data_IF_911180798093
#
_entry.id   IF_911180798093
#
_cell.length_a   1.000
_cell.length_b   1.000
_cell.length_c   1.000
_cell.angle_alpha   90.00
_cell.angle_beta   90.00
_cell.angle_gamma   90.00
#
_symmetry.space_group_name_H-M   'P 1'
#
loop_
_entity.id
_entity.type
_entity.pdbx_description
1 polymer ?
#
# COMPACT_ATOMS: atom_id res chain seq x y z
N UNK A 1 -15.35 -4.95 16.77
CA UNK A 1 -15.48 -3.34 15.89
C UNK A 1 -15.72 -3.12 14.79
N UNK A 2 -14.81 -3.83 13.73
CA UNK A 2 -15.17 -3.20 12.34
C UNK A 2 -17.12 -4.10 11.95
N UNK A 3 -17.27 -5.10 12.66
CA UNK A 3 -18.23 -5.69 12.27
C UNK A 3 -19.47 -5.00 12.68
N UNK A 4 -19.19 -4.01 13.87
CA UNK A 4 -20.34 -2.70 14.85
C UNK A 4 -20.44 -1.98 13.95
N UNK A 5 -19.58 -1.22 13.46
CA UNK A 5 -19.30 -0.07 12.41
C UNK A 5 -20.06 -0.34 11.63
N UNK A 6 -20.17 -1.61 10.24
CA UNK A 6 -20.61 -2.47 9.35
C UNK A 6 -22.32 -2.19 9.49
N UNK A 7 -22.36 -3.08 10.95
CA UNK A 7 -23.78 -3.26 11.39
C UNK A 7 -24.24 -1.74 11.85
N UNK A 8 -24.15 -0.78 12.03
CA UNK A 8 -24.55 0.76 12.60
C UNK A 8 -24.51 0.95 11.00
N UNK A 9 -23.60 1.29 10.14
CA UNK A 9 -23.53 1.55 8.85
C UNK A 9 -25.06 1.24 8.26
N UNK A 10 -25.33 -0.11 8.06
CA UNK A 10 -26.48 -0.68 7.20
C UNK A 10 -27.28 -0.56 7.93
N UNK A 11 -27.87 -0.06 9.03
CA UNK A 11 -28.80 0.17 10.04
C UNK A 11 -29.35 1.80 9.58
N UNK A 12 -28.39 2.57 9.90
CA UNK A 12 -28.62 3.86 8.94
C UNK A 12 -28.80 3.90 7.52
N UNK A 13 -28.45 3.05 7.15
CA UNK A 13 -28.81 2.99 5.45
C UNK A 13 -29.75 2.29 5.09
N UNK A 14 -30.87 1.77 5.77
CA UNK A 14 -31.76 0.84 5.45
C UNK A 14 -32.58 0.50 4.29
N UNK A 15 -32.37 1.72 3.79
CA UNK A 15 -33.03 1.89 1.80
C UNK A 15 -31.74 1.26 0.59
N UNK A 16 -30.30 0.36 0.96
CA UNK A 16 -29.65 -0.01 0.61
C UNK A 16 -29.46 -1.48 0.66
N UNK A 17 -29.46 -2.04 0.01
CA UNK A 17 -29.30 -3.56 0.11
C UNK A 17 -28.05 -3.95 -0.24
N UNK A 18 -27.05 -4.81 0.71
CA UNK A 18 -25.63 -5.02 0.95
C UNK A 18 -25.69 -5.80 -0.67
N UNK A 19 -24.69 -5.64 -0.93
CA UNK A 19 -24.58 -6.16 -2.31
C UNK A 19 -23.11 -7.76 -2.13
N UNK A 20 -22.32 -6.92 -1.12
CA UNK A 20 -20.97 -7.68 -1.41
C UNK A 20 -20.03 -6.57 -0.56
N UNK A 21 -18.88 -7.16 -0.15
CA UNK A 21 -17.74 -6.74 0.72
C UNK A 21 -16.00 -6.92 -0.07
N UNK A 22 -15.73 -5.47 -0.34
CA UNK A 22 -14.25 -5.59 -0.93
C UNK A 22 -13.14 -5.03 0.25
N UNK A 23 -12.46 -5.56 0.27
CA UNK A 23 -11.09 -5.39 1.44
C UNK A 23 -10.23 -5.13 0.83
N UNK A 24 -9.61 -4.20 1.00
CA UNK A 24 -7.93 -4.05 0.73
C UNK A 24 -7.07 -3.89 2.01
N UNK A 25 -6.04 -4.87 1.90
CA UNK A 25 -5.76 -4.41 3.02
C UNK A 25 -3.77 -5.07 2.93
N UNK A 26 -2.98 -4.61 3.93
CA UNK A 26 -1.83 -4.98 3.72
C UNK A 26 -1.58 -6.70 4.21
N UNK A 27 -0.89 -7.57 2.95
CA UNK A 27 -0.53 -8.70 3.32
C UNK A 27 -2.10 -9.74 2.93
N UNK A 28 -3.02 -8.85 2.53
CA UNK A 28 -4.16 -9.53 2.22
C UNK A 28 -4.08 -10.37 1.11
N UNK A 29 -4.58 -11.86 1.20
CA UNK A 29 -4.19 -12.80 0.22
C UNK A 29 -5.41 -12.91 -0.21
N UNK A 30 -5.92 -12.63 -2.11
CA UNK A 30 -6.92 -13.08 -2.71
C UNK A 30 -7.04 -13.99 -2.30
N UNK A 31 -6.20 -15.18 -2.81
CA UNK A 31 -6.61 -17.22 -2.97
C UNK A 31 -7.59 -17.33 -1.55
N UNK A 32 -6.70 -16.93 -0.39
CA UNK A 32 -6.86 -18.08 0.64
C UNK A 32 -8.05 -17.01 1.47
N UNK A 33 -8.49 -15.90 1.60
CA UNK A 33 -8.93 -14.79 1.82
C UNK A 33 -8.85 -14.10 3.39
N UNK A 34 -7.27 -14.81 3.59
CA UNK A 34 -6.82 -14.54 5.03
C UNK A 34 -5.64 -13.14 4.77
N UNK A 35 -6.07 -12.68 6.04
CA UNK A 35 -4.41 -11.23 6.30
C UNK A 35 -4.15 -11.99 6.67
N UNK A 36 -2.35 -12.17 6.81
CA UNK A 36 -1.53 -12.29 7.35
C UNK A 36 -0.47 -11.51 7.92
N UNK A 37 -0.21 -11.78 9.49
CA UNK A 37 0.43 -10.44 9.80
C UNK A 37 1.20 -9.17 9.55
N UNK A 38 -0.62 -8.55 9.55
CA UNK A 38 -0.56 -7.31 8.63
C UNK A 38 1.04 -6.02 9.49
N UNK A 39 1.83 -5.53 8.66
CA UNK A 39 2.96 -5.13 9.46
C UNK A 39 2.70 -3.77 11.01
N UNK A 40 1.44 -3.34 10.27
CA UNK A 40 1.24 -2.08 11.48
C UNK A 40 0.04 -2.89 12.19
N UNK A 41 -0.46 -3.93 11.90
CA UNK A 41 -1.26 -4.21 12.98
C UNK A 41 -0.94 -5.64 13.96
N UNK A 42 -1.12 -5.91 15.39
CA UNK A 42 -1.22 -6.66 15.59
C UNK A 42 -1.91 -8.53 15.83
N UNK A 43 -2.68 -8.14 14.19
CA UNK A 43 -3.58 -9.30 14.49
C UNK A 43 -3.46 -10.93 14.41
N UNK A 44 -2.02 -11.24 14.10
CA UNK A 44 -1.50 -12.19 13.43
C UNK A 44 -2.39 -13.10 12.25
N UNK A 45 -2.37 -14.22 11.80
CA UNK A 45 -3.66 -14.45 10.91
C UNK A 45 -5.17 -14.58 11.20
N UNK A 46 -5.80 -13.64 10.06
CA UNK A 46 -6.94 -13.40 10.75
C UNK A 46 -7.88 -14.36 8.88
N UNK A 47 -8.63 -14.84 8.98
CA UNK A 47 -9.44 -15.05 7.85
C UNK A 47 -10.77 -14.41 7.67
N UNK A 48 -10.42 -12.74 7.04
CA UNK A 48 -11.35 -12.26 7.26
C UNK A 48 -12.62 -12.68 6.36
N UNK A 49 -12.27 -13.35 4.96
CA UNK A 49 -13.51 -13.41 4.35
C UNK A 49 -14.35 -14.40 5.04
N UNK A 50 -14.06 -15.68 5.61
CA UNK A 50 -15.02 -16.15 6.35
C UNK A 50 -15.45 -15.34 7.42
N UNK A 51 -15.21 -14.80 8.32
CA UNK A 51 -15.44 -13.88 8.68
C UNK A 51 -16.82 -12.91 8.77
N UNK A 52 -16.18 -12.23 7.91
CA UNK A 52 -17.39 -11.45 7.07
C UNK A 52 -18.70 -11.85 5.99
N UNK A 53 -18.22 -12.78 5.50
CA UNK A 53 -19.55 -13.51 4.96
C UNK A 53 -20.37 -14.45 6.04
N UNK A 54 -19.63 -14.91 6.97
CA UNK A 54 -20.71 -15.51 8.24
C UNK A 54 -21.82 -14.44 8.86
N UNK A 55 -21.06 -13.15 9.04
CA UNK A 55 -21.57 -11.93 9.60
C UNK A 55 -22.79 -11.51 8.87
N UNK A 56 -22.39 -11.46 7.20
CA UNK A 56 -23.25 -10.69 6.80
C UNK A 56 -23.86 -11.40 5.51
N UNK A 57 -23.34 -12.36 5.16
CA UNK A 57 -24.41 -13.47 4.69
C UNK A 57 -24.48 -12.62 2.93
N UNK A 58 -22.94 -12.20 2.35
CA UNK A 58 -22.83 -12.24 1.35
C UNK A 58 -21.57 -11.78 0.74
N UNK A 59 -21.83 -11.82 -0.57
CA UNK A 59 -20.10 -12.34 -1.15
C UNK A 59 -18.58 -11.17 -0.53
N UNK A 60 -17.47 -11.85 -0.45
CA UNK A 60 -16.35 -11.11 0.40
C UNK A 60 -15.47 -11.54 -0.52
N UNK A 61 -14.39 -10.31 -0.99
CA UNK A 61 -13.23 -10.61 -1.44
C UNK A 61 -12.41 -9.86 -1.21
N UNK A 62 -10.85 -10.23 -0.96
CA UNK A 62 -9.86 -9.73 -0.47
C UNK A 62 -8.45 -9.61 -1.57
N UNK A 63 -8.11 -8.21 -0.93
CA UNK A 63 -6.90 -8.46 -2.07
C UNK A 63 -6.14 -7.48 -1.06
N UNK A 64 -4.98 -7.34 -1.34
CA UNK A 64 -3.44 -6.60 -1.29
C UNK A 64 -4.21 -4.72 -1.22
N UNK A 65 -3.83 -3.94 -0.55
CA UNK A 65 -4.25 -2.90 -0.52
C UNK A 65 -3.70 -1.77 -1.94
N UNK A 66 -2.84 -2.15 -2.41
CA UNK A 66 -1.66 -1.65 -3.84
C UNK A 66 -3.05 -2.02 -4.81
N UNK A 67 -2.70 -3.70 -4.81
CA UNK A 67 -4.07 -4.06 -5.78
C UNK A 67 -5.18 -3.54 -6.03
N UNK A 68 -6.06 -3.06 -4.54
CA UNK A 68 -7.30 -2.13 -4.49
C UNK A 68 -7.39 -1.15 -5.07
N UNK A 69 -6.16 -0.54 -5.00
CA UNK A 69 -6.44 0.95 -5.65
C UNK A 69 -6.27 0.32 -7.23
N UNK A 70 -5.23 -0.16 -7.56
CA UNK A 70 -4.76 -0.76 -9.28
C UNK A 70 -6.50 -1.08 -9.85
N UNK A 71 -7.33 -1.75 -8.49
CA UNK A 71 -8.36 -1.90 -9.47
C UNK A 71 -9.45 -1.01 -9.69
N UNK A 72 -9.26 0.09 -8.16
CA UNK A 72 -9.83 1.45 -8.26
C UNK A 72 -9.18 2.21 -9.58
N UNK A 73 -7.91 2.17 -9.89
CA UNK A 73 -7.77 3.07 -11.63
C UNK A 73 -8.33 2.42 -12.71
N UNK A 74 -8.45 0.84 -12.61
CA UNK A 74 -8.66 0.26 -13.74
C UNK A 74 -10.67 0.38 -14.14
N UNK A 75 -11.33 0.20 -12.70
CA UNK A 75 -12.76 0.35 -13.01
C UNK A 75 -13.43 2.12 -13.04
N UNK A 76 -12.28 2.69 -12.63
CA UNK A 76 -12.87 4.21 -12.14
C UNK A 76 -12.06 5.89 -12.78
N UNK A 77 -10.84 5.21 -12.84
CA UNK A 77 -9.98 5.82 -13.08
C UNK A 77 -9.55 6.35 -14.12
N UNK A 78 -7.90 7.03 -14.11
CA UNK A 78 -7.18 7.10 -15.58
C UNK A 78 -7.21 5.59 -16.05
N UNK A 79 -6.66 4.52 -15.64
CA UNK A 79 -6.56 3.48 -16.52
C UNK A 79 -7.48 2.29 -17.13
N UNK A 80 -8.56 2.98 -16.96
CA UNK A 80 -9.96 2.66 -17.59
C UNK A 80 -10.36 1.47 -19.02
N UNK A 81 -9.05 2.83 -19.67
CA UNK A 81 -9.29 1.63 -21.12
C UNK A 81 -7.74 0.80 -21.07
N UNK A 82 -7.28 0.70 -20.31
CA UNK A 82 -5.85 0.28 -20.39
C UNK A 82 -5.95 -1.04 -20.12
N UNK A 83 -5.25 -2.10 -20.76
CA UNK A 83 -5.47 -3.45 -20.75
C UNK A 83 -3.87 -3.63 -20.06
N UNK A 84 -3.00 -3.00 -20.16
CA UNK A 84 -1.31 -3.51 -19.53
C UNK A 84 -1.31 -2.11 -18.86
N UNK A 85 -0.94 -2.23 -17.43
CA UNK A 85 -0.51 -1.27 -16.93
C UNK A 85 -0.06 -0.98 -15.10
N UNK A 86 1.01 -0.29 -14.27
CA UNK A 86 1.05 -0.57 -13.26
C UNK A 86 0.34 1.06 -12.44
N UNK A 87 -0.03 0.26 -11.01
CA UNK A 87 -0.32 1.55 -10.45
C UNK A 87 1.09 1.70 -9.14
N UNK A 88 1.48 2.65 -8.90
CA UNK A 88 2.28 2.45 -7.93
C UNK A 88 1.62 3.49 -6.73
N UNK A 89 1.63 2.65 -5.24
CA UNK A 89 0.96 3.55 -4.44
C UNK A 89 2.46 4.50 -3.30
N UNK A 90 3.04 5.41 -3.06
CA UNK A 90 3.94 5.69 -2.10
C UNK A 90 3.00 6.39 -1.11
N UNK A 91 3.71 6.62 -0.09
CA UNK A 91 3.04 6.33 1.27
C UNK A 91 4.02 5.92 2.34
N UNK A 92 3.93 4.99 3.30
CA UNK A 92 4.43 4.50 4.34
C UNK A 92 5.58 3.75 3.62
N UNK A 93 5.15 2.86 2.72
CA UNK A 93 6.18 2.21 1.77
C UNK A 93 5.58 2.43 0.41
N UNK A 94 6.27 1.43 -0.09
CA UNK A 94 6.08 1.69 -1.51
C UNK A 94 5.27 0.47 -1.78
N UNK A 95 3.46 0.27 -2.54
CA UNK A 95 2.94 -1.03 -2.83
C UNK A 95 2.98 -0.73 -4.88
N UNK A 96 2.32 -1.96 -5.11
CA UNK A 96 2.03 -1.59 -6.56
C UNK A 96 1.19 -2.59 -7.00
N UNK A 97 0.17 -2.55 -7.86
CA UNK A 97 -0.58 -3.47 -8.50
C UNK A 97 -0.40 -3.37 -10.52
N UNK A 98 -0.51 -4.71 -10.70
CA UNK A 98 -0.03 -4.97 -12.14
C UNK A 98 -1.60 -5.42 -13.08
N UNK A 99 -1.58 -4.81 -14.08
CA UNK A 99 -2.23 -5.22 -14.70
C UNK A 99 -1.72 -5.79 -16.06
N UNK A 100 -1.80 -6.97 -16.63
CA UNK A 100 -1.81 -7.36 -18.06
C UNK A 100 -2.90 -8.18 -18.57
N UNK A 101 -3.44 -7.51 -19.84
CA UNK A 101 -3.87 -8.30 -20.57
C UNK A 101 -5.34 -7.92 -20.12
N UNK A 102 -5.62 -7.32 -19.66
CA UNK A 102 -6.90 -6.31 -18.71
C UNK A 102 -7.09 -7.06 -17.74
N UNK A 103 -6.28 -7.86 -17.12
CA UNK A 103 -6.31 -8.71 -15.68
C UNK A 103 -5.46 -8.50 -14.82
N UNK A 104 -5.91 -8.15 -13.23
CA UNK A 104 -4.63 -7.91 -12.05
C UNK A 104 -3.81 -8.83 -12.25
N UNK A 105 -2.69 -9.19 -12.23
CA UNK A 105 -1.78 -10.24 -11.66
C UNK A 105 -1.72 -10.32 -10.12
N UNK A 106 -1.95 -11.52 -9.99
CA UNK A 106 -2.02 -12.01 -8.32
C UNK A 106 -0.67 -13.11 -8.17
N UNK A 107 -0.04 -13.21 -9.38
CA UNK A 107 1.26 -14.16 -9.04
C UNK A 107 0.32 -15.44 -8.06
N UNK A 108 1.15 -16.14 -7.77
CA UNK A 108 0.80 -17.84 -7.48
C UNK A 108 0.26 -17.81 -5.96
N UNK A 109 1.35 -17.03 -5.19
CA UNK A 109 1.03 -16.58 -3.97
C UNK A 109 0.21 -15.66 -3.79
N UNK A 110 -0.72 -14.87 -4.31
CA UNK A 110 -1.18 -13.62 -4.16
C UNK A 110 0.67 -12.05 -3.92
N UNK A 111 1.85 -12.71 -4.20
CA UNK A 111 2.44 -11.47 -4.11
C UNK A 111 2.83 -10.84 -5.29
N UNK A 112 2.43 -10.93 -6.05
CA UNK A 112 2.56 -9.91 -7.40
C UNK A 112 2.52 -8.80 -7.14
N UNK A 113 3.45 -7.88 -7.94
CA UNK A 113 3.15 -6.35 -7.44
C UNK A 113 4.25 -5.77 -6.25
N UNK A 114 4.91 -6.50 -5.58
CA UNK A 114 5.73 -6.53 -4.84
C UNK A 114 6.95 -5.84 -5.14
N UNK A 115 6.77 -4.33 -5.63
CA UNK A 115 8.15 -3.65 -6.39
C UNK A 115 8.77 -2.98 -5.15
N UNK A 116 8.49 -2.60 -4.48
CA UNK A 116 8.99 -1.87 -3.33
C UNK A 116 10.09 -2.99 -2.87
N UNK A 117 10.09 -4.07 -2.77
CA UNK A 117 11.14 -4.84 -2.47
C UNK A 117 12.34 -5.86 -3.61
N UNK A 118 12.56 -4.50 -4.50
CA UNK A 118 13.00 -5.03 -5.51
C UNK A 118 14.68 -4.32 -5.05
N UNK A 119 15.64 -5.00 -5.02
CA UNK A 119 16.86 -4.44 -4.58
C UNK A 119 17.42 -3.86 -5.59
N UNK A 120 18.13 -1.90 -5.57
CA UNK A 120 18.56 -1.41 -6.29
C UNK A 120 19.68 -0.87 -5.75
N UNK A 121 20.11 -1.12 -4.36
CA UNK A 121 21.65 -0.57 -3.59
C UNK A 121 21.98 -1.80 -3.59
N UNK A 122 23.17 -2.17 -4.12
CA UNK A 122 24.39 -3.81 -3.13
C UNK A 122 24.36 -3.19 -2.12
N UNK A 123 23.99 -3.75 -0.70
CA UNK A 123 24.31 -3.15 0.21
C UNK A 123 24.15 -1.94 0.49
N UNK A 124 22.76 -1.72 0.66
CA UNK A 124 22.20 -0.64 1.00
C UNK A 124 21.60 -1.07 2.17
N UNK A 125 20.47 0.45 2.47
CA UNK A 125 19.31 0.42 3.76
C UNK A 125 18.76 -0.44 3.70
N UNK A 126 18.90 -1.17 5.07
CA UNK A 126 18.27 -2.16 5.73
C UNK A 126 16.83 -2.20 5.42
N UNK A 127 16.12 -3.46 4.76
CA UNK A 127 14.72 -2.96 4.97
C UNK A 127 13.71 -4.31 5.72
N UNK A 128 12.45 -3.91 5.75
CA UNK A 128 11.81 -5.08 6.92
C UNK A 128 11.41 -6.31 6.35
N UNK A 129 11.37 -6.44 5.04
CA UNK A 129 11.40 -7.92 4.70
C UNK A 129 12.75 -8.83 4.96
N UNK A 130 13.79 -8.14 5.59
CA UNK A 130 15.10 -8.49 5.54
C UNK A 130 15.95 -8.78 4.79
N UNK A 131 15.81 -7.87 3.42
CA UNK A 131 16.75 -7.80 2.12
C UNK A 131 17.58 -6.23 2.53
N UNK A 132 18.21 -6.28 1.52
CA UNK A 132 18.96 -4.72 1.83
C UNK A 132 19.02 -3.97 0.63
N UNK A 133 18.60 -2.60 0.41
CA UNK A 133 18.80 -1.78 -0.88
C UNK A 133 17.32 -2.19 -1.46
N UNK A 134 15.92 -2.40 -0.84
CA UNK A 134 15.15 -2.34 -1.37
C UNK A 134 14.39 -0.90 -1.81
N UNK A 135 14.00 -0.81 -2.83
CA UNK A 135 13.43 0.46 -3.70
C UNK A 135 12.57 1.37 -1.99
N UNK A 136 11.83 0.80 -2.08
CA UNK A 136 11.02 1.26 -1.09
C UNK A 136 11.70 2.31 -0.14
N UNK A 137 12.69 1.61 0.24
CA UNK A 137 13.62 2.35 1.37
C UNK A 137 14.30 3.46 0.84
N UNK A 138 14.25 4.11 -0.16
CA UNK A 138 14.59 5.08 -1.18
C UNK A 138 13.43 6.47 -1.33
N UNK A 139 12.07 5.84 -1.80
CA UNK A 139 11.55 6.62 -2.53
C UNK A 139 10.13 6.72 -1.60
N UNK A 140 9.57 5.25 -0.10
CA UNK A 140 8.74 5.89 0.27
C UNK A 140 8.73 7.20 1.27
N UNK A 141 8.02 7.77 1.76
CA UNK A 141 8.13 9.06 2.91
C UNK A 141 8.95 9.03 3.66
N UNK A 142 9.66 7.61 4.32
CA UNK A 142 10.58 7.62 5.29
C UNK A 142 12.04 7.63 4.81
N UNK A 143 11.99 6.47 3.39
CA UNK A 143 13.00 6.73 2.90
C UNK A 143 13.65 8.03 1.90
N UNK A 144 13.00 8.53 1.63
CA UNK A 144 12.99 10.03 1.06
C UNK A 144 13.70 10.61 2.08
N UNK A 145 12.85 11.18 3.75
CA UNK A 145 13.33 11.76 4.45
C UNK A 145 14.79 11.26 5.31
N UNK A 146 15.15 9.72 5.02
CA UNK A 146 16.58 9.65 5.18
C UNK A 146 17.27 10.08 4.63
N UNK A 147 16.74 9.81 2.83
CA UNK A 147 17.73 10.25 1.85
C UNK A 147 18.15 11.88 2.06
N UNK A 148 17.40 12.54 2.31
CA UNK A 148 17.47 14.54 2.99
C UNK A 148 18.34 14.06 4.07
N UNK A 149 18.48 13.72 5.05
CA UNK A 149 19.38 13.65 6.09
C UNK A 149 20.81 13.16 6.05
N UNK A 150 20.71 12.02 5.10
CA UNK A 150 22.13 11.67 4.47
C UNK A 150 22.84 12.77 3.55
N UNK A 151 22.45 13.23 2.54
CA UNK A 151 22.23 14.53 1.84
C UNK A 151 23.13 15.42 2.65
N UNK A 152 22.35 15.77 3.78
CA UNK A 152 22.46 16.95 4.50
C UNK A 152 23.87 17.26 5.19
N UNK A 153 23.94 15.69 6.08
CA UNK A 153 25.65 15.37 6.51
C UNK A 153 27.13 15.44 5.20
N UNK A 154 26.48 15.48 4.12
CA UNK A 154 27.72 15.31 3.11
C UNK A 154 27.96 16.63 2.45
N UNK A 155 26.52 17.45 2.12
CA UNK A 155 26.46 18.59 1.42
C UNK A 155 25.89 19.97 2.48
N UNK A 156 27.08 20.14 3.31
CA UNK A 156 27.01 21.25 4.48
C UNK A 156 26.67 22.76 3.74
N UNK A 157 27.41 23.36 2.83
CA UNK A 157 27.12 24.28 1.79
C UNK A 157 26.17 25.18 1.37
N UNK A 158 25.03 23.83 1.54
CA UNK A 158 23.45 23.83 0.83
C UNK A 158 22.64 25.16 2.51
N UNK A 159 22.47 25.71 1.61
CA UNK A 159 22.05 26.41 2.37
C UNK A 159 20.41 26.13 2.78
N UNK A 160 19.65 25.54 2.29
CA UNK A 160 18.07 25.40 2.09
C UNK A 160 18.19 23.58 3.16
N UNK A 161 18.77 22.80 2.19
CA UNK A 161 18.83 21.50 3.10
C UNK A 161 18.88 21.50 4.44
N UNK A 162 20.44 22.27 4.72
CA UNK A 162 20.97 22.11 5.95
C UNK A 162 20.48 23.06 7.08
N UNK A 163 19.52 23.96 6.35
CA UNK A 163 18.65 24.75 7.54
C UNK A 163 17.13 23.57 7.87
N UNK A 164 17.37 22.75 7.66
CA UNK A 164 16.00 21.68 7.90
C UNK A 164 16.15 20.87 9.07
N UNK A 165 15.16 20.76 10.23
CA UNK A 165 15.27 20.10 11.62
C UNK A 165 14.64 18.68 10.59
N UNK A 166 15.63 17.31 10.70
CA UNK A 166 15.70 16.23 10.33
C UNK A 166 13.83 15.99 10.81
N UNK A 167 13.11 16.36 12.17
CA UNK A 167 11.97 16.10 12.69
C UNK A 167 10.64 16.21 11.43
N UNK A 168 11.12 18.23 11.19
CA UNK A 168 10.07 18.23 10.04
C UNK A 168 10.30 18.07 8.64
N UNK A 169 11.03 16.90 8.43
CA UNK A 169 11.18 16.64 6.74
C UNK A 169 9.73 15.92 6.78
N UNK A 170 9.19 16.20 5.46
CA UNK A 170 8.07 15.51 5.08
C UNK A 170 7.97 15.91 3.81
N UNK A 171 6.94 14.90 2.99
CA UNK A 171 6.66 14.95 1.38
C UNK A 171 6.50 16.73 0.85
N UNK A 172 5.67 17.74 1.59
CA UNK A 172 5.32 18.77 1.31
C UNK A 172 6.15 19.69 1.60
N UNK A 173 7.24 19.96 2.27
CA UNK A 173 8.31 20.46 2.13
C UNK A 173 9.79 20.02 0.87
N UNK A 174 9.72 19.47 0.39
CA UNK A 174 10.33 18.82 -0.34
C UNK A 174 9.83 18.82 -1.85
N UNK A 175 8.62 18.92 -1.98
CA UNK A 175 7.78 19.81 -3.15
C UNK A 175 8.11 21.03 -3.48
N UNK A 176 8.28 21.78 -2.00
CA UNK A 176 8.19 23.41 -2.33
C UNK A 176 9.78 23.31 -2.42
N UNK A 177 10.84 22.46 -2.63
CA UNK A 177 12.27 23.32 -2.74
C UNK A 177 12.34 22.72 -4.00
N UNK A 178 11.67 21.99 -4.82
CA UNK A 178 12.00 21.75 -6.58
C UNK A 178 11.24 23.09 -7.11
N UNK A 179 10.69 24.02 -6.84
CA UNK A 179 9.86 25.24 -7.73
C UNK A 179 11.17 26.69 -7.26
#
# INVERSE_FOLDING_TARGET
>A
RLGEKLDSFLKDHSDFKLCGIGVGAPNGNHFTGIIQDPPNLSWGQVDIVTLLKEKFNCDVSLTNDANAAALGERNYGIASDMNDFVVITLGTGLGSGIFTGGLLLYGTNSLAGEMGHISIAQNGRACSCGLKGCLEMYVSAKGIKETVIEFQKVNLDDDFFSSLEPELIDGKMIDCAID
#
